data_IF_205908269785
#
_entry.id   IF_205908269785
#
_cell.length_a   1.000
_cell.length_b   1.000
_cell.length_c   1.000
_cell.angle_alpha   90.00
_cell.angle_beta   90.00
_cell.angle_gamma   90.00
#
_symmetry.space_group_name_H-M   'P 1'
#
loop_
_entity.id
_entity.type
_entity.pdbx_description
1 polymer ?
#
# COMPACT_ATOMS: atom_id res chain seq x y z
N UNK A 1 4.15 -30.28 14.94
CA UNK A 1 3.61 -29.13 14.37
C UNK A 1 2.88 -30.04 13.37
N UNK A 2 2.54 -30.59 12.24
CA UNK A 2 1.93 -31.32 12.01
C UNK A 2 1.20 -32.10 12.37
N UNK A 3 1.03 -32.84 13.03
CA UNK A 3 -0.17 -33.94 13.72
C UNK A 3 -1.13 -32.23 14.32
N UNK A 4 -0.48 -31.67 15.16
CA UNK A 4 -1.42 -30.49 15.91
C UNK A 4 -2.59 -29.54 14.89
N UNK A 5 -1.91 -29.59 13.28
CA UNK A 5 -2.95 -29.16 12.46
C UNK A 5 -3.55 -30.05 11.89
N UNK A 6 -3.59 -31.17 12.22
CA UNK A 6 -4.60 -32.29 11.49
C UNK A 6 -5.34 -32.01 12.34
N UNK A 7 -5.18 -31.88 13.90
CA UNK A 7 -6.26 -32.85 14.73
C UNK A 7 -6.83 -31.77 15.17
N UNK A 8 -6.42 -30.28 15.00
CA UNK A 8 -7.07 -28.80 15.52
C UNK A 8 -8.12 -28.37 13.73
N UNK A 9 -7.75 -28.50 12.78
CA UNK A 9 -8.21 -28.22 11.37
C UNK A 9 -9.41 -28.40 11.53
N UNK A 10 -10.21 -29.77 11.38
CA UNK A 10 -11.32 -29.52 11.21
C UNK A 10 -11.93 -29.19 12.49
N UNK A 11 -11.64 -29.11 14.39
CA UNK A 11 -12.59 -28.61 15.05
C UNK A 11 -12.87 -27.23 14.46
N UNK A 12 -12.39 -26.69 13.14
CA UNK A 12 -11.90 -25.45 13.42
C UNK A 12 -13.06 -24.99 11.74
N UNK A 13 -13.67 -26.67 11.12
CA UNK A 13 -13.74 -26.63 10.25
C UNK A 13 -12.95 -25.91 9.00
N UNK A 14 -11.92 -25.94 9.05
CA UNK A 14 -10.70 -25.97 7.76
C UNK A 14 -10.31 -26.84 7.04
N UNK A 15 -9.33 -27.24 6.55
CA UNK A 15 -8.68 -28.46 5.83
C UNK A 15 -6.95 -27.56 6.53
N UNK A 16 -6.11 -28.76 6.77
CA UNK A 16 -4.79 -28.73 7.71
C UNK A 16 -4.27 -27.65 6.81
N UNK A 17 -3.99 -28.00 5.87
CA UNK A 17 -3.22 -26.95 4.66
C UNK A 17 -3.84 -25.55 4.97
N UNK A 18 -4.68 -25.24 5.09
CA UNK A 18 -5.54 -24.03 4.86
C UNK A 18 -4.93 -23.68 6.75
N UNK A 19 -5.00 -23.89 7.92
CA UNK A 19 -4.42 -23.72 8.96
C UNK A 19 -3.30 -23.88 9.12
N UNK A 20 -2.32 -24.38 8.34
CA UNK A 20 -0.87 -24.26 8.65
C UNK A 20 -0.54 -23.07 7.40
N UNK A 21 -0.77 -21.93 6.98
CA UNK A 21 -0.80 -21.12 6.09
C UNK A 21 -1.11 -20.13 6.58
N UNK A 22 -2.24 -20.27 7.46
CA UNK A 22 -2.63 -19.39 8.29
C UNK A 22 -1.23 -18.68 9.55
N UNK A 23 -0.89 -20.32 10.33
CA UNK A 23 -0.12 -20.32 10.98
C UNK A 23 1.41 -19.42 10.47
N UNK A 24 1.43 -19.52 9.13
CA UNK A 24 2.88 -19.24 8.84
C UNK A 24 2.45 -17.79 8.84
N UNK A 25 1.44 -17.10 8.15
CA UNK A 25 0.94 -15.86 7.86
C UNK A 25 1.79 -15.66 9.23
N UNK A 26 0.76 -15.58 10.18
CA UNK A 26 0.92 -15.03 11.45
C UNK A 26 2.47 -15.25 12.02
N UNK A 27 3.10 -15.97 11.68
CA UNK A 27 4.67 -15.70 12.16
C UNK A 27 5.26 -14.91 11.04
N UNK A 28 4.80 -14.27 9.98
CA UNK A 28 5.41 -13.11 9.53
C UNK A 28 4.84 -11.99 10.07
N UNK A 29 3.64 -12.21 10.10
CA UNK A 29 2.84 -10.96 10.75
C UNK A 29 3.37 -10.28 11.90
N UNK A 30 4.10 -11.23 12.85
CA UNK A 30 4.87 -11.37 14.19
C UNK A 30 6.35 -11.07 14.44
N UNK A 31 6.58 -11.25 12.82
CA UNK A 31 8.12 -10.96 12.43
C UNK A 31 8.96 -12.16 12.94
N UNK A 32 8.65 -13.51 13.57
CA UNK A 32 9.18 -14.68 13.87
C UNK A 32 9.39 -15.00 12.14
N UNK A 33 9.11 -15.01 11.28
CA UNK A 33 9.67 -15.31 9.59
C UNK A 33 9.82 -14.57 9.08
N UNK A 34 10.61 -14.41 7.87
CA UNK A 34 10.56 -13.39 6.58
C UNK A 34 9.36 -13.06 6.68
N UNK A 35 9.24 -12.66 5.69
CA UNK A 35 7.92 -11.83 4.55
C UNK A 35 7.75 -10.41 5.19
N UNK A 36 6.76 -10.29 4.02
CA UNK A 36 6.03 -8.72 4.00
C UNK A 36 4.76 -9.13 4.67
N UNK A 37 4.80 -8.28 6.25
CA UNK A 37 3.52 -8.55 6.86
C UNK A 37 2.49 -7.80 6.59
N UNK A 38 0.98 -8.04 6.92
CA UNK A 38 -0.25 -7.81 6.65
C UNK A 38 -0.11 -5.85 6.41
N UNK A 39 0.20 -5.99 7.72
CA UNK A 39 0.65 -4.57 8.41
C UNK A 39 1.16 -3.23 7.30
N UNK A 40 2.78 -4.13 6.89
CA UNK A 40 3.49 -3.17 5.72
C UNK A 40 2.90 -3.86 4.47
N UNK A 41 2.15 -4.38 3.91
CA UNK A 41 1.46 -4.57 2.73
C UNK A 41 0.25 -3.19 2.89
N UNK A 42 -0.48 -3.14 3.30
CA UNK A 42 -1.80 -2.19 3.76
C UNK A 42 -0.71 -0.64 3.63
N UNK A 43 0.39 -0.81 4.57
CA UNK A 43 0.95 0.91 4.36
C UNK A 43 1.60 0.96 3.35
N UNK A 44 2.20 0.28 2.57
CA UNK A 44 2.42 0.28 1.05
C UNK A 44 1.68 0.81 0.03
N UNK A 45 0.61 -0.31 0.16
CA UNK A 45 -0.57 0.34 -0.72
C UNK A 45 -1.23 1.54 -0.46
N UNK A 46 -1.43 2.00 0.96
CA UNK A 46 -1.87 3.96 1.66
C UNK A 46 -0.81 4.21 0.59
N UNK A 47 0.78 4.42 0.79
CA UNK A 47 1.24 5.08 0.38
C UNK A 47 1.68 5.61 -0.90
N UNK A 48 1.87 4.07 -1.61
CA UNK A 48 1.20 4.19 -2.94
C UNK A 48 -0.29 4.87 -3.62
N UNK A 49 -1.67 5.09 -2.70
CA UNK A 49 -2.57 6.29 -2.82
C UNK A 49 -1.88 7.52 -2.68
N UNK A 50 -1.28 8.02 -1.82
CA UNK A 50 -0.65 9.23 -1.36
C UNK A 50 -0.10 9.86 -2.53
N UNK A 51 1.09 8.91 -3.24
CA UNK A 51 2.20 9.37 -3.51
C UNK A 51 1.19 9.50 -5.39
N UNK A 52 0.30 8.95 -5.44
CA UNK A 52 0.04 9.19 -6.69
C UNK A 52 -1.00 10.79 -6.73
N UNK A 53 -1.87 10.57 -5.43
CA UNK A 53 -2.14 12.00 -5.28
C UNK A 53 -1.71 13.17 -5.21
N UNK A 54 -0.72 12.94 -4.48
CA UNK A 54 0.68 13.90 -4.57
C UNK A 54 1.06 14.31 -5.89
N UNK A 55 1.13 13.51 -6.74
CA UNK A 55 1.90 13.61 -8.35
C UNK A 55 0.86 14.56 -8.84
N UNK A 56 -0.52 13.80 -9.32
CA UNK A 56 -1.41 14.53 -9.75
C UNK A 56 -1.42 16.23 -9.10
N UNK A 57 -1.27 16.24 -8.04
CA UNK A 57 -2.01 17.67 -7.28
C UNK A 57 -0.42 18.42 -7.62
N UNK A 58 0.69 18.09 -8.21
CA UNK A 58 1.79 18.55 -8.24
C UNK A 58 1.90 18.93 -9.78
N UNK A 59 1.17 18.22 -10.65
CA UNK A 59 1.18 18.51 -12.07
C UNK A 59 0.06 19.55 -11.93
N UNK A 60 -1.40 19.61 -11.68
CA UNK A 60 -2.15 20.85 -11.45
C UNK A 60 -1.68 21.90 -10.88
N UNK A 61 -0.54 21.71 -10.37
CA UNK A 61 0.33 23.30 -10.09
C UNK A 61 1.32 23.99 -10.60
N UNK A 62 1.87 22.95 -11.40
CA UNK A 62 3.15 23.27 -12.82
C UNK A 62 1.88 23.82 -13.59
N UNK A 63 1.13 23.11 -14.01
CA UNK A 63 0.59 23.76 -14.98
C UNK A 63 -0.40 25.12 -14.57
N UNK A 64 -0.62 25.59 -13.33
CA UNK A 64 -1.28 26.55 -13.42
C UNK A 64 -0.13 27.84 -13.39
N UNK A 65 1.23 27.37 -12.46
CA UNK A 65 2.28 28.16 -12.50
C UNK A 65 2.61 28.55 -13.61
N UNK A 66 3.04 27.96 -15.17
CA UNK A 66 3.13 28.31 -16.19
C UNK A 66 2.54 29.25 -16.66
N UNK A 67 1.02 28.85 -16.42
CA UNK A 67 -0.49 29.63 -17.29
C UNK A 67 -0.08 31.08 -16.38
N UNK A 68 -0.22 31.47 -15.11
CA UNK A 68 0.17 32.71 -14.56
C UNK A 68 1.64 33.10 -15.04
N UNK A 69 2.36 32.47 -15.01
CA UNK A 69 3.67 33.40 -15.54
C UNK A 69 3.69 33.94 -16.94
N UNK A 70 2.67 33.12 -17.73
CA UNK A 70 2.79 33.27 -18.95
C UNK A 70 1.51 34.88 -19.20
N UNK A 71 0.44 34.72 -18.29
CA UNK A 71 -0.13 35.93 -18.26
C UNK A 71 0.50 37.20 -17.87
N UNK A 72 1.49 36.64 -16.99
CA UNK A 72 2.58 37.98 -16.20
C UNK A 72 2.93 38.65 -17.27
N UNK A 73 3.89 37.54 -17.94
CA UNK A 73 4.53 38.62 -19.04
C UNK A 73 3.86 39.21 -19.89
N UNK A 74 2.32 38.06 -20.66
CA UNK A 74 1.59 39.06 -21.68
C UNK A 74 1.14 40.24 -21.36
N UNK A 75 1.10 40.88 -19.79
CA UNK A 75 0.91 42.00 -19.06
C UNK A 75 1.48 42.53 -20.00
N UNK A 76 3.09 42.45 -19.20
CA UNK A 76 4.05 43.76 -18.92
C UNK A 76 4.71 43.99 -20.55
N UNK A 77 4.10 43.02 -21.52
CA UNK A 77 4.90 43.48 -22.92
C UNK A 77 3.67 44.61 -23.65
N UNK A 78 2.55 44.60 -22.72
CA UNK A 78 1.35 45.38 -23.03
C UNK A 78 1.49 46.75 -22.46
N UNK A 79 2.12 46.68 -21.38
CA UNK A 79 2.19 48.44 -20.77
C UNK A 79 3.53 48.45 -21.65
#
# INVERSE_FOLDING_TARGET
MWAAVESIAPMIGCTPQTLLDWVKRDGVDRGERHGVSTAERERIKALEREVKELRRTNEILKLASAFFAQAELDRRFKS
#
